data_IF_879928459032
#
_entry.id   IF_879928459032
#
_cell.length_a   1.000
_cell.length_b   1.000
_cell.length_c   1.000
_cell.angle_alpha   90.00
_cell.angle_beta   90.00
_cell.angle_gamma   90.00
#
_symmetry.space_group_name_H-M   'P 1'
#
loop_
_entity.id
_entity.type
_entity.pdbx_description
1 polymer ?
#
# COMPACT_ATOMS: atom_id res chain seq x y z
N UNK A 1 -3.08 9.66 -27.99
CA UNK A 1 -3.11 9.12 -26.92
C UNK A 1 -2.21 10.62 -26.28
N UNK A 2 -3.62 11.04 -25.04
CA UNK A 2 -2.75 12.35 -24.36
C UNK A 2 -2.14 11.92 -23.28
N UNK A 3 -1.12 12.62 -23.52
CA UNK A 3 -0.18 12.86 -22.20
C UNK A 3 -0.03 12.28 -20.83
N UNK A 4 0.25 11.55 -20.26
CA UNK A 4 -0.28 11.19 -18.82
C UNK A 4 -0.01 12.57 -17.89
N UNK A 5 -0.66 12.77 -16.58
CA UNK A 5 -0.69 13.98 -16.13
C UNK A 5 0.61 13.26 -15.09
N UNK A 6 1.57 14.42 -14.59
CA UNK A 6 2.60 13.72 -13.50
C UNK A 6 2.76 14.43 -12.70
N UNK A 7 2.53 14.34 -11.21
CA UNK A 7 2.71 14.79 -10.38
C UNK A 7 3.93 14.69 -9.39
N UNK A 8 4.79 14.95 -8.89
CA UNK A 8 6.12 15.09 -8.56
C UNK A 8 6.30 16.68 -7.02
N UNK A 9 7.01 16.50 -6.22
CA UNK A 9 7.74 17.25 -5.66
C UNK A 9 8.88 16.78 -5.38
N UNK A 10 9.77 17.64 -4.38
CA UNK A 10 11.48 16.78 -4.16
C UNK A 10 11.48 16.77 -2.81
N UNK A 11 12.52 16.53 -2.30
CA UNK A 11 12.87 16.47 -0.62
C UNK A 11 13.45 17.56 -0.16
N UNK A 12 13.05 19.03 -0.47
CA UNK A 12 13.57 19.70 0.33
C UNK A 12 12.29 19.91 1.21
N UNK A 13 13.04 20.29 2.50
CA UNK A 13 11.58 21.14 3.33
C UNK A 13 12.50 22.66 4.17
N UNK A 14 11.57 23.81 4.02
CA UNK A 14 11.97 24.97 4.83
C UNK A 14 11.99 24.57 6.23
N UNK A 15 12.18 25.57 7.14
CA UNK A 15 12.41 25.48 8.55
C UNK A 15 10.94 26.15 8.76
N UNK A 16 9.89 25.82 9.08
CA UNK A 16 8.38 26.15 10.16
C UNK A 16 7.26 25.84 8.36
N UNK A 17 7.95 25.17 7.62
CA UNK A 17 7.80 24.82 6.33
C UNK A 17 6.84 23.56 6.35
N UNK A 18 5.92 22.84 5.31
CA UNK A 18 5.38 21.43 5.17
C UNK A 18 6.88 20.66 5.34
N UNK A 19 6.46 19.18 5.93
CA UNK A 19 6.92 18.29 6.25
C UNK A 19 6.93 17.29 5.03
N UNK A 20 8.09 16.42 4.68
CA UNK A 20 7.85 15.51 3.78
C UNK A 20 6.54 14.70 3.64
N UNK A 21 6.06 14.28 5.06
CA UNK A 21 4.58 13.97 5.08
C UNK A 21 3.80 14.59 4.60
N UNK A 22 3.73 15.98 4.86
CA UNK A 22 2.13 17.12 4.65
C UNK A 22 2.75 17.68 3.36
N UNK A 23 3.98 17.54 2.17
CA UNK A 23 3.88 17.55 1.20
C UNK A 23 3.21 16.57 0.03
N UNK A 24 3.95 15.22 0.79
CA UNK A 24 2.74 13.70 0.08
C UNK A 24 1.47 14.39 0.26
N UNK A 25 0.81 14.42 1.18
CA UNK A 25 -0.63 14.55 1.57
C UNK A 25 -1.15 15.67 0.59
N UNK A 26 -0.76 16.35 0.75
CA UNK A 26 -0.55 17.56 -0.44
C UNK A 26 -1.24 16.83 -1.91
N UNK A 27 0.39 16.67 -2.22
CA UNK A 27 0.65 15.79 -4.11
C UNK A 27 -0.54 14.78 -4.23
N UNK A 28 -0.94 13.77 -3.37
CA UNK A 28 -1.92 13.26 -3.79
C UNK A 28 -3.20 13.86 -3.72
N UNK A 29 -3.68 14.64 -2.69
CA UNK A 29 -4.74 15.25 -3.26
C UNK A 29 -5.03 16.03 -4.01
N UNK A 30 -4.01 16.30 -5.22
CA UNK A 30 -3.77 17.40 -6.46
C UNK A 30 -3.75 16.30 -7.39
N UNK A 31 -3.30 14.97 -7.11
CA UNK A 31 -3.47 14.20 -8.28
C UNK A 31 -4.70 13.16 -8.35
N UNK A 32 -5.46 13.74 -7.29
CA UNK A 32 -6.97 13.31 -7.46
C UNK A 32 -7.15 12.10 -6.56
N UNK A 33 -6.95 12.10 -5.59
CA UNK A 33 -6.92 11.10 -4.58
C UNK A 33 -8.76 11.00 -4.04
N UNK A 34 -9.16 12.54 -3.69
CA UNK A 34 -9.87 13.08 -3.31
C UNK A 34 -11.56 13.23 -4.44
N UNK A 35 -11.01 12.38 -5.74
CA UNK A 35 -11.89 11.73 -6.51
C UNK A 35 -12.60 10.63 -6.37
N UNK A 36 -12.32 9.93 -5.95
CA UNK A 36 -12.50 8.15 -5.19
C UNK A 36 -13.28 8.46 -4.18
N UNK A 37 -14.50 7.84 -4.38
CA UNK A 37 -15.65 7.44 -3.12
C UNK A 37 -14.52 6.46 -2.10
N UNK A 38 -14.81 6.65 -0.92
CA UNK A 38 -13.86 5.79 -0.14
C UNK A 38 -14.87 5.91 1.06
N UNK A 39 -15.94 6.48 1.12
CA UNK A 39 -17.23 6.28 2.26
C UNK A 39 -17.55 5.28 3.21
N UNK A 40 -17.21 4.37 4.36
CA UNK A 40 -17.59 3.67 4.55
C UNK A 40 -16.99 2.04 4.24
N UNK A 41 -15.57 2.58 2.94
CA UNK A 41 -15.35 1.09 2.17
C UNK A 41 -13.88 1.13 2.93
N UNK A 42 -13.66 -0.47 2.55
CA UNK A 42 -12.63 -1.10 3.09
C UNK A 42 -11.21 -0.90 1.73
N UNK A 43 -10.46 -0.16 1.94
CA UNK A 43 -9.04 0.62 1.29
C UNK A 43 -7.66 -0.23 1.21
N UNK A 44 -7.81 -1.17 0.32
CA UNK A 44 -6.30 -1.86 0.15
C UNK A 44 -5.10 -0.81 -0.21
N UNK A 45 -4.20 -0.25 0.71
CA UNK A 45 -2.79 0.80 0.50
C UNK A 45 -1.59 -0.52 0.09
N UNK A 46 -1.56 -0.86 -0.96
CA UNK A 46 -0.48 -1.92 -1.30
C UNK A 46 1.09 -1.25 -1.66
N UNK A 47 1.51 -1.38 -0.32
CA UNK A 47 3.26 -1.30 -0.31
C UNK A 47 3.77 -2.69 -0.08
N UNK A 48 5.61 -2.37 -0.37
CA UNK A 48 6.51 -3.23 0.42
C UNK A 48 7.32 -2.71 1.47
N UNK A 49 7.04 -3.68 2.69
CA UNK A 49 7.37 -3.67 3.80
C UNK A 49 9.28 -3.69 4.43
N UNK A 50 9.73 -4.02 3.05
CA UNK A 50 10.88 -4.43 3.23
C UNK A 50 11.42 -5.55 3.79
N UNK A 51 12.43 -6.10 3.85
CA UNK A 51 13.31 -6.99 3.63
C UNK A 51 13.80 -7.60 5.25
N UNK A 52 14.23 -8.64 5.35
CA UNK A 52 15.44 -8.59 7.20
C UNK A 52 16.86 -7.83 6.67
N UNK A 53 16.79 -6.62 7.30
CA UNK A 53 18.65 -6.03 7.29
C UNK A 53 18.27 -5.26 6.44
N UNK A 54 17.55 -5.06 5.44
CA UNK A 54 17.54 -3.89 4.18
C UNK A 54 16.69 -2.68 5.02
N UNK A 55 17.36 -1.72 4.21
CA UNK A 55 16.97 -0.01 4.79
C UNK A 55 16.19 0.88 3.44
N UNK A 56 16.04 -0.02 2.53
CA UNK A 56 15.32 0.88 1.20
C UNK A 56 14.15 0.82 0.76
N UNK A 57 13.30 0.82 1.87
CA UNK A 57 11.95 0.57 2.26
C UNK A 57 11.15 2.31 2.45
N UNK A 58 10.41 2.60 2.33
CA UNK A 58 9.76 3.86 2.59
C UNK A 58 9.72 3.40 3.88
N UNK A 59 9.76 4.80 4.74
CA UNK A 59 9.47 5.07 6.06
C UNK A 59 8.33 4.96 6.56
N UNK A 60 7.44 4.14 7.81
CA UNK A 60 6.20 3.98 7.71
C UNK A 60 5.50 6.01 7.90
N UNK A 61 6.05 6.38 8.46
CA UNK A 61 5.25 7.93 8.26
C UNK A 61 4.95 8.16 6.80
N UNK A 62 5.69 7.68 5.85
CA UNK A 62 4.57 7.91 4.48
C UNK A 62 2.90 7.47 4.50
N UNK A 63 3.60 6.01 5.02
CA UNK A 63 2.51 5.05 4.42
C UNK A 63 0.92 5.77 5.30
N UNK A 64 1.60 6.03 6.57
CA UNK A 64 0.93 6.91 7.55
C UNK A 64 0.50 8.23 7.02
N UNK A 65 0.86 8.92 6.19
CA UNK A 65 0.25 9.92 5.43
C UNK A 65 -0.67 9.94 4.46
N UNK A 66 -0.36 8.66 3.86
CA UNK A 66 -2.11 8.16 2.97
C UNK A 66 -3.20 7.43 3.35
N UNK A 67 -2.86 6.77 5.00
CA UNK A 67 -3.88 6.35 5.81
C UNK A 67 -4.40 7.44 6.10
N UNK A 68 -3.88 8.36 6.38
CA UNK A 68 -4.46 9.66 7.34
C UNK A 68 -5.51 10.07 6.26
N UNK A 69 -5.28 10.19 4.75
CA UNK A 69 -5.66 11.10 3.55
C UNK A 69 -7.22 10.00 3.66
N UNK A 70 -6.69 8.84 3.68
CA UNK A 70 -8.02 7.95 2.79
C UNK A 70 -9.31 7.75 4.66
N UNK A 71 -8.40 7.86 5.66
CA UNK A 71 -9.57 8.52 6.88
C UNK A 71 -10.19 9.51 7.00
N UNK A 72 -9.31 10.81 6.26
CA UNK A 72 -10.29 11.47 6.14
C UNK A 72 -11.31 11.33 4.92
N UNK A 73 -11.01 10.96 4.33
CA UNK A 73 -12.09 10.49 3.10
C UNK A 73 -13.19 10.02 3.33
N UNK A 74 -13.21 9.37 4.60
CA UNK A 74 -14.56 8.07 5.16
C UNK A 74 -13.77 6.67 4.65
N UNK A 75 -12.81 6.31 4.39
CA UNK A 75 -12.29 4.96 4.86
C UNK A 75 -11.79 3.94 5.67
N UNK A 76 -11.47 3.19 5.16
CA UNK A 76 -11.13 2.42 6.29
C UNK A 76 -10.16 0.96 5.55
N UNK A 77 -9.00 1.83 6.18
CA UNK A 77 -7.56 1.25 5.13
C UNK A 77 -6.85 0.27 6.21
N UNK A 78 -6.19 -0.38 5.23
CA UNK A 78 -5.47 -1.29 6.00
C UNK A 78 -4.11 -1.59 5.07
N UNK A 79 -3.14 -1.63 4.98
CA UNK A 79 -1.75 -1.86 4.14
C UNK A 79 -1.47 -2.98 4.38
N UNK A 80 -1.46 -3.45 2.90
CA UNK A 80 -1.58 -5.02 2.49
C UNK A 80 0.35 -5.16 1.19
N UNK A 81 0.56 -6.64 1.48
CA UNK A 81 1.65 -7.32 0.63
C UNK A 81 1.53 -8.07 0.25
N UNK A 82 1.61 -9.50 -0.51
CA UNK A 82 1.88 -10.61 -0.72
C UNK A 82 3.11 -11.41 -0.62
N UNK A 83 3.02 -12.47 0.15
CA UNK A 83 4.53 -13.31 0.43
C UNK A 83 5.65 -13.92 -1.22
N UNK A 84 5.96 -14.08 -0.79
CA UNK A 84 7.26 -14.30 -1.83
C UNK A 84 7.61 -15.06 -2.06
N UNK A 85 7.47 -15.68 -3.19
CA UNK A 85 7.92 -17.45 -3.74
C UNK A 85 9.42 -17.69 -3.61
N UNK A 86 10.22 -16.38 -3.46
CA UNK A 86 11.63 -16.46 -3.03
C UNK A 86 12.38 -17.14 -1.32
N UNK A 87 13.39 -17.53 -0.91
CA UNK A 87 13.26 -17.79 0.52
C UNK A 87 13.64 -16.70 0.76
N UNK A 88 13.18 -16.02 2.35
CA UNK A 88 13.26 -15.00 2.77
C UNK A 88 12.15 -14.97 4.33
N UNK A 89 12.37 -13.69 4.64
CA UNK A 89 11.30 -13.10 5.88
C UNK A 89 9.80 -13.37 5.38
N UNK A 90 9.34 -13.23 4.21
CA UNK A 90 8.39 -12.64 3.43
C UNK A 90 7.32 -13.79 2.88
N UNK A 91 7.87 -15.25 3.29
CA UNK A 91 7.49 -16.62 2.46
C UNK A 91 6.35 -17.00 3.24
N UNK A 92 5.82 -16.37 4.49
CA UNK A 92 4.22 -17.00 5.09
C UNK A 92 3.69 -15.22 5.84
N UNK A 93 2.67 -15.35 5.97
CA UNK A 93 2.12 -13.98 6.59
C UNK A 93 2.69 -14.45 8.00
N UNK A 94 3.16 -14.85 9.18
CA UNK A 94 3.69 -14.79 10.24
C UNK A 94 4.74 -13.78 9.89
N UNK A 95 5.99 -15.13 9.20
CA UNK A 95 7.02 -14.15 8.98
C UNK A 95 7.06 -12.94 8.46
N UNK A 96 6.12 -12.60 7.35
CA UNK A 96 5.91 -11.18 6.81
C UNK A 96 5.64 -10.29 7.65
N UNK A 97 4.85 -10.17 8.72
CA UNK A 97 4.12 -9.62 9.43
C UNK A 97 5.46 -8.92 10.50
N UNK A 98 5.98 -10.10 11.01
CA UNK A 98 7.35 -9.70 11.54
C UNK A 98 8.23 -8.70 11.30
N UNK A 99 8.50 -8.99 9.73
CA UNK A 99 9.21 -8.33 8.95
C UNK A 99 8.87 -6.85 8.86
N UNK A 100 7.83 -6.59 8.94
CA UNK A 100 6.69 -5.50 8.74
C UNK A 100 6.77 -4.60 10.20
N UNK A 101 6.82 -5.69 11.19
CA UNK A 101 6.52 -5.04 12.46
C UNK A 101 8.58 -4.24 12.46
N UNK A 102 9.48 -4.79 12.48
CA UNK A 102 10.60 -4.76 12.64
C UNK A 102 10.79 -3.59 11.83
N UNK A 103 10.84 -3.67 10.68
CA UNK A 103 10.65 -2.11 9.37
C UNK A 103 9.96 -1.00 10.12
N UNK A 104 9.14 -0.89 11.52
CA UNK A 104 8.22 -0.04 11.86
C UNK A 104 7.53 -0.20 11.39
N UNK A 105 6.33 -0.72 10.45
CA UNK A 105 5.09 -1.04 10.05
C UNK A 105 4.61 -1.68 10.94
N UNK A 106 3.23 -0.84 12.00
CA UNK A 106 2.46 -1.40 12.79
C UNK A 106 1.44 -0.04 13.04
N UNK A 107 0.36 -1.08 13.31
CA UNK A 107 -0.80 0.12 13.97
C UNK A 107 -0.33 1.03 14.68
N UNK A 108 0.46 1.20 15.08
CA UNK A 108 0.75 2.68 15.75
C UNK A 108 1.48 3.42 14.71
N UNK A 109 2.22 3.05 14.24
CA UNK A 109 3.06 3.99 12.95
C UNK A 109 2.82 4.38 12.21
N UNK A 110 2.04 3.25 11.18
CA UNK A 110 1.40 3.25 10.14
C UNK A 110 -0.23 4.05 10.45
N UNK A 111 -0.77 3.79 11.35
CA UNK A 111 -2.08 4.18 11.51
C UNK A 111 -3.24 3.26 11.15
N UNK A 112 -2.90 2.35 11.25
CA UNK A 112 -3.92 0.86 10.49
C UNK A 112 -3.48 -0.49 10.35
N UNK A 113 -4.37 -1.21 10.76
CA UNK A 113 -3.85 -2.79 10.38
C UNK A 113 -2.85 -2.85 9.12
N UNK A 114 -2.19 -4.24 9.36
CA UNK A 114 -1.88 -4.46 8.50
C UNK A 114 -2.97 -6.12 7.80
N UNK A 115 -2.74 -6.13 6.50
CA UNK A 115 -3.58 -7.40 6.13
C UNK A 115 -2.16 -8.42 5.17
N UNK A 116 -2.03 -9.14 4.97
CA UNK A 116 -1.15 -10.65 4.32
C UNK A 116 -2.54 -10.57 3.25
N UNK A 117 -1.98 -9.92 2.56
CA UNK A 117 -3.23 -10.51 1.05
C UNK A 117 -3.51 -11.44 0.26
N UNK A 118 -2.00 -12.36 0.47
CA UNK A 118 -3.08 -13.55 0.17
C UNK A 118 -2.56 -14.77 0.98
N UNK A 119 -2.84 -14.31 2.37
CA UNK A 119 -2.90 -15.42 3.29
C UNK A 119 -1.97 -16.00 4.02
N UNK A 120 -2.09 -17.11 4.88
CA UNK A 120 -1.01 -17.33 6.00
C UNK A 120 0.28 -18.35 5.23
N UNK A 121 -0.27 -18.89 3.99
CA UNK A 121 1.13 -19.76 3.29
C UNK A 121 1.04 -19.24 1.91
N UNK A 122 0.67 -17.98 1.57
CA UNK A 122 0.58 -17.47 -0.14
C UNK A 122 -0.13 -17.93 -0.82
N UNK A 123 -1.31 -18.95 -0.89
CA UNK A 123 -2.21 -19.24 -1.97
C UNK A 123 -3.67 -18.97 -1.78
N UNK A 124 -3.90 -17.82 -0.89
CA UNK A 124 -5.34 -17.56 -1.07
C UNK A 124 -5.66 -16.10 -2.10
N UNK A 125 -5.79 -16.61 -3.32
CA UNK A 125 -5.92 -16.00 -4.11
C UNK A 125 -6.95 -16.08 -4.70
N UNK A 126 -7.48 -15.28 -6.41
CA UNK A 126 -8.48 -15.73 -6.93
C UNK A 126 -7.98 -15.00 -8.60
N UNK A 127 -8.64 -15.83 -9.28
CA UNK A 127 -8.26 -15.34 -10.86
C UNK A 127 -9.22 -14.49 -10.88
N UNK A 128 -8.49 -13.77 -11.46
CA UNK A 128 -9.15 -12.07 -11.95
C UNK A 128 -8.85 -12.21 -14.42
N UNK A 129 -9.87 -11.94 -14.66
CA UNK A 129 -9.40 -12.18 -15.96
C UNK A 129 -8.87 -11.02 -16.65
N UNK A 130 -7.84 -10.79 -17.58
CA UNK A 130 -6.80 -9.85 -17.69
C UNK A 130 -7.62 -9.82 -19.44
N UNK A 131 -8.33 -8.70 -19.04
CA UNK A 131 -9.42 -7.90 -20.41
C UNK A 131 -8.15 -7.71 -21.51
N UNK A 132 -8.19 -8.30 -22.98
CA UNK A 132 -7.56 -7.98 -23.36
C UNK A 132 -6.11 -8.43 -23.64
N UNK A 133 -5.58 -10.11 -22.61
CA UNK A 133 -4.95 -10.41 -22.58
C UNK A 133 -4.21 -11.31 -23.67
N UNK A 134 -3.03 -11.22 -24.98
CA UNK A 134 -3.47 -12.10 -25.36
C UNK A 134 -2.44 -13.73 -24.64
N UNK A 135 -0.95 -13.32 -24.04
CA UNK A 135 -0.50 -14.65 -23.57
C UNK A 135 -1.16 -14.95 -22.16
N UNK A 136 -1.69 -14.20 -20.98
CA UNK A 136 -2.35 -14.60 -19.77
C UNK A 136 -3.54 -14.48 -19.83
N UNK A 137 -4.81 -14.99 -19.69
CA UNK A 137 -5.94 -14.70 -19.62
C UNK A 137 -6.53 -14.65 -18.51
N UNK A 138 -5.71 -15.07 -17.37
CA UNK A 138 -6.05 -15.21 -15.84
C UNK A 138 -4.63 -14.45 -15.09
N UNK A 139 -5.00 -13.94 -14.21
CA UNK A 139 -4.30 -13.48 -12.82
C UNK A 139 -4.40 -13.47 -11.80
N UNK A 140 -3.78 -14.28 -10.95
CA UNK A 140 -3.94 -14.93 -9.52
C UNK A 140 -3.90 -13.21 -8.74
N UNK A 141 -4.58 -12.91 -8.10
CA UNK A 141 -4.64 -11.47 -6.89
C UNK A 141 -4.74 -12.24 -5.94
N UNK A 142 -4.25 -12.02 -4.74
CA UNK A 142 -4.33 -11.85 -3.42
C UNK A 142 -5.57 -11.55 -3.17
N UNK A 143 -6.51 -12.38 -2.40
CA UNK A 143 -7.78 -12.68 -1.88
C UNK A 143 -7.83 -11.60 -1.32
N UNK A 144 -7.43 -10.87 -0.43
CA UNK A 144 -7.63 -9.47 0.86
C UNK A 144 -7.49 -8.12 -0.33
N UNK A 145 -6.64 -8.15 -1.42
CA UNK A 145 -7.00 -6.69 -2.35
C UNK A 145 -7.93 -6.99 -3.16
N UNK A 146 -8.50 -8.25 -3.26
CA UNK A 146 -9.86 -8.29 -4.49
C UNK A 146 -10.93 -8.13 -3.50
N UNK A 147 -10.92 -8.49 -2.09
CA UNK A 147 -12.20 -8.21 -1.28
C UNK A 147 -12.46 -6.82 -0.83
N UNK A 148 -11.01 -6.11 -1.09
CA UNK A 148 -11.44 -4.50 -1.31
C UNK A 148 -12.29 -3.77 -1.55
N UNK A 149 -12.79 -2.73 -1.11
CA UNK A 149 -13.56 -1.72 -2.48
C UNK A 149 -13.01 -1.01 -3.07
N UNK A 150 -11.95 -0.33 -2.39
CA UNK A 150 -10.66 0.57 -3.08
C UNK A 150 -9.24 -0.03 -3.18
#
# INVERSE_FOLDING_TARGET
>A
MDKAKVYFTDFRTLAFGDSLPAKLKKLIKVAGIGRIDFDGKFAAIKMHFGELGNISFLRPNYAKAVVDVVKELGGKPFLTDCNTMYPGSRKNALEHLECAWENGFGPLSAGCPILIGDGLKGTDDVAVPVAGGEFVKEARIGRAVMDADV
#
